data_IF_577601920142
#
_entry.id   IF_577601920142
#
_cell.length_a   1.000
_cell.length_b   1.000
_cell.length_c   1.000
_cell.angle_alpha   90.00
_cell.angle_beta   90.00
_cell.angle_gamma   90.00
#
_symmetry.space_group_name_H-M   'P 1'
#
loop_
_entity.id
_entity.type
_entity.pdbx_description
1 polymer ?
#
# COMPACT_ATOMS: atom_id res chain seq x y z
N UNK A 1 -8.33 -14.13 6.61
CA UNK A 1 -8.13 -13.05 5.73
C UNK A 1 -8.29 -13.63 4.03
N UNK A 2 -8.94 -12.96 3.45
CA UNK A 2 -9.11 -13.33 2.01
C UNK A 2 -9.65 -11.80 1.18
N UNK A 3 -8.89 -12.56 -0.44
CA UNK A 3 -10.12 -11.72 -1.13
C UNK A 3 -11.59 -11.44 -1.47
N UNK A 4 -12.12 -10.48 -1.80
CA UNK A 4 -13.16 -10.14 -1.61
C UNK A 4 -13.92 -9.60 -3.07
N UNK A 5 -13.10 -8.38 -3.88
CA UNK A 5 -13.38 -7.95 -4.71
C UNK A 5 -12.53 -7.57 -6.07
N UNK A 6 -12.78 -7.69 -7.01
CA UNK A 6 -11.75 -7.14 -8.03
C UNK A 6 -12.74 -5.54 -8.41
N UNK A 7 -11.62 -4.71 -8.53
CA UNK A 7 -11.84 -3.64 -9.43
C UNK A 7 -10.90 -3.69 -10.71
N UNK A 8 -11.34 -2.74 -11.70
CA UNK A 8 -10.91 -2.70 -13.02
C UNK A 8 -10.53 -0.84 -13.61
N UNK A 9 -9.73 -0.53 -13.79
CA UNK A 9 -9.71 0.54 -14.47
C UNK A 9 -8.64 0.69 -16.02
N UNK A 10 -9.97 0.80 -17.08
CA UNK A 10 -9.62 0.68 -18.21
C UNK A 10 -8.58 1.97 -19.04
N UNK A 11 -8.72 2.89 -18.14
CA UNK A 11 -7.72 3.70 -18.66
C UNK A 11 -5.84 3.41 -18.53
N UNK A 12 -5.73 2.55 -17.19
CA UNK A 12 -4.39 1.85 -16.88
C UNK A 12 -4.56 0.41 -17.07
N UNK A 13 -5.22 0.01 -17.52
CA UNK A 13 -5.11 -1.92 -17.99
C UNK A 13 -5.08 -2.29 -16.93
N UNK A 14 -5.36 -2.09 -15.75
CA UNK A 14 -5.18 -2.45 -14.37
C UNK A 14 -6.31 -3.00 -13.53
N UNK A 15 -6.16 -4.18 -13.43
CA UNK A 15 -7.11 -5.41 -12.47
C UNK A 15 -6.88 -4.64 -10.79
N UNK A 16 -7.51 -4.75 -10.00
CA UNK A 16 -7.27 -4.51 -8.73
C UNK A 16 -7.61 -5.67 -7.59
N UNK A 17 -7.01 -6.80 -7.19
CA UNK A 17 -7.72 -8.05 -6.80
C UNK A 17 -7.08 -7.16 -4.97
N UNK A 18 -8.92 -7.03 -4.11
CA UNK A 18 -8.58 -6.47 -3.17
C UNK A 18 -9.20 -7.43 -1.56
N UNK A 19 -8.14 -7.36 -0.73
CA UNK A 19 -7.84 -8.67 0.41
C UNK A 19 -8.68 -7.72 1.49
N UNK A 20 -9.45 -8.36 2.52
CA UNK A 20 -9.91 -7.99 3.63
C UNK A 20 -8.88 -8.42 4.65
N UNK A 21 -8.84 -8.45 5.63
CA UNK A 21 -7.73 -8.20 7.17
C UNK A 21 -6.75 -7.89 6.71
N UNK A 22 -5.92 -7.75 7.75
CA UNK A 22 -4.19 -7.10 7.94
C UNK A 22 -3.99 -7.60 9.13
N UNK A 23 -2.53 -8.18 8.99
CA UNK A 23 -1.50 -8.52 10.64
C UNK A 23 -1.12 -7.49 11.44
N UNK A 24 -1.45 -6.37 11.35
CA UNK A 24 -1.20 -5.35 11.54
C UNK A 24 -2.13 -4.56 12.10
N UNK A 25 -2.01 -3.38 13.43
CA UNK A 25 -3.21 -2.64 14.09
C UNK A 25 -2.76 -1.22 14.30
N UNK A 26 -2.63 -0.77 13.02
CA UNK A 26 -2.15 0.75 13.19
C UNK A 26 -3.21 1.65 13.52
N UNK A 27 -2.59 1.96 14.39
CA UNK A 27 -3.25 3.09 15.23
C UNK A 27 -4.27 4.26 14.34
N UNK A 28 -3.30 4.77 13.30
CA UNK A 28 -4.07 5.69 12.44
C UNK A 28 -3.94 5.17 11.71
N UNK A 29 -5.11 3.92 10.75
CA UNK A 29 -5.08 3.07 9.99
C UNK A 29 -6.82 3.61 9.34
N UNK A 30 -6.48 4.46 8.36
CA UNK A 30 -7.32 5.25 7.47
C UNK A 30 -8.64 4.08 7.09
N UNK A 31 -8.59 2.96 6.47
CA UNK A 31 -9.44 2.14 7.18
C UNK A 31 -10.75 1.66 7.92
N UNK A 32 -10.34 2.28 9.30
CA UNK A 32 -11.30 2.74 10.47
C UNK A 32 -12.25 3.95 10.07
N UNK A 33 -12.26 4.85 8.92
CA UNK A 33 -13.36 5.58 8.66
C UNK A 33 -13.91 5.80 7.49
N UNK A 34 -13.66 4.54 6.71
CA UNK A 34 -14.79 3.73 6.09
C UNK A 34 -15.66 3.51 6.18
N UNK A 35 -16.94 3.74 5.42
CA UNK A 35 -17.68 2.83 5.57
C UNK A 35 -17.68 1.69 4.45
N UNK A 36 -17.33 0.92 5.06
CA UNK A 36 -17.61 -0.40 3.32
C UNK A 36 -18.50 -1.30 3.77
N UNK A 37 -19.13 -1.26 2.76
CA UNK A 37 -20.54 -2.35 2.66
C UNK A 37 -19.88 -3.81 3.07
N UNK A 38 -21.20 -4.37 3.65
CA UNK A 38 -21.33 -5.63 4.53
C UNK A 38 -21.00 -6.38 3.03
N UNK A 39 -19.66 -7.54 3.32
CA UNK A 39 -19.76 -8.58 2.35
C UNK A 39 -20.76 -9.68 2.60
N UNK A 40 -21.49 -9.68 1.41
CA UNK A 40 -22.46 -10.65 1.78
C UNK A 40 -21.98 -11.80 0.73
N UNK A 41 -21.49 -11.79 0.42
CA UNK A 41 -20.44 -13.24 -0.62
C UNK A 41 -19.01 -13.44 -0.50
N UNK A 42 -18.36 -14.10 0.11
CA UNK A 42 -16.70 -14.35 -0.53
C UNK A 42 -16.74 -15.52 -1.87
N UNK A 43 -16.41 -14.78 -3.07
CA UNK A 43 -16.19 -15.32 -4.08
C UNK A 43 -14.84 -16.25 -4.34
N UNK A 44 -14.91 -17.34 -5.01
CA UNK A 44 -14.16 -18.47 -5.04
C UNK A 44 -12.55 -18.56 -5.80
N UNK A 45 -11.83 -18.90 -5.43
CA UNK A 45 -11.01 -18.58 -6.24
C UNK A 45 -10.69 -18.82 -7.68
N UNK A 46 -11.73 -19.64 -8.05
CA UNK A 46 -12.09 -20.02 -9.84
C UNK A 46 -12.61 -18.55 -10.08
N UNK A 47 -13.63 -18.24 -9.25
CA UNK A 47 -14.51 -16.91 -9.76
C UNK A 47 -13.45 -15.97 -10.34
N UNK A 48 -12.32 -15.43 -9.01
CA UNK A 48 -11.37 -14.37 -9.47
C UNK A 48 -10.57 -14.64 -10.73
N UNK A 49 -10.09 -16.40 -10.85
CA UNK A 49 -9.77 -16.26 -12.22
C UNK A 49 -10.49 -16.11 -13.44
N UNK A 50 -11.70 -16.59 -13.00
CA UNK A 50 -12.56 -16.37 -14.88
C UNK A 50 -12.94 -14.86 -14.82
N UNK A 51 -12.97 -13.98 -13.58
CA UNK A 51 -13.10 -12.55 -14.03
C UNK A 51 -11.63 -11.62 -14.27
N UNK A 52 -10.58 -12.56 -14.21
CA UNK A 52 -9.18 -11.48 -14.21
C UNK A 52 -9.01 -11.90 -15.96
N UNK A 53 -8.97 -13.44 -16.22
CA UNK A 53 -9.55 -13.68 -17.68
C UNK A 53 -9.71 -12.86 -18.55
N UNK A 54 -11.00 -12.55 -18.36
CA UNK A 54 -12.56 -11.55 -19.30
C UNK A 54 -11.64 -9.78 -19.04
N UNK A 55 -10.79 -9.71 -18.57
CA UNK A 55 -10.54 -8.53 -17.96
C UNK A 55 -9.01 -8.30 -19.31
N UNK A 56 -9.53 -6.99 -20.10
CA UNK A 56 -8.24 -6.44 -20.98
C UNK A 56 -6.94 -5.64 -20.39
N UNK A 57 -6.27 -6.53 -19.70
CA UNK A 57 -5.20 -5.52 -18.35
C UNK A 57 -4.03 -6.25 -19.05
N UNK A 58 -3.33 -5.32 -18.70
CA UNK A 58 -1.58 -5.87 -18.65
C UNK A 58 -0.85 -6.09 -16.90
N UNK A 59 -1.43 -5.35 -16.06
CA UNK A 59 -1.30 -5.47 -14.55
C UNK A 59 -1.98 -5.91 -13.92
N UNK A 60 -1.86 -6.67 -12.39
CA UNK A 60 -2.91 -6.80 -11.63
C UNK A 60 -2.37 -6.16 -10.13
N UNK A 61 -3.04 -5.63 -9.74
CA UNK A 61 -2.09 -5.11 -8.18
C UNK A 61 -3.20 -5.90 -7.22
N UNK A 62 -2.57 -6.34 -6.34
CA UNK A 62 -2.72 -6.62 -4.55
C UNK A 62 -2.69 -5.40 -3.93
N UNK A 63 -3.91 -5.55 -3.15
CA UNK A 63 -4.24 -4.70 -2.16
C UNK A 63 -5.26 -4.61 -1.46
N UNK A 64 -5.45 -3.80 -0.72
CA UNK A 64 -6.77 -3.86 0.85
C UNK A 64 -6.14 -3.64 2.09
N UNK A 65 -6.33 -4.79 2.97
CA UNK A 65 -5.94 -4.98 4.29
C UNK A 65 -4.25 -4.75 4.20
N UNK A 66 -3.78 -6.15 4.86
CA UNK A 66 -2.62 -6.82 4.06
C UNK A 66 -3.04 -7.79 3.18
N UNK A 67 -2.32 -7.98 1.56
CA UNK A 67 -2.87 -8.93 0.90
C UNK A 67 -1.64 -10.13 0.85
N UNK A 68 -0.45 -10.09 1.65
CA UNK A 68 0.23 -10.94 1.73
C UNK A 68 -0.22 -12.15 3.07
N UNK A 69 -1.45 -11.49 3.34
CA UNK A 69 -1.43 -12.43 4.35
C UNK A 69 -2.94 -13.78 3.94
N UNK A 70 -2.59 -13.01 2.61
CA UNK A 70 -4.40 -14.31 2.33
C UNK A 70 -3.54 -15.49 1.75
N UNK A 71 -4.05 -16.58 1.41
CA UNK A 71 -3.49 -17.92 1.86
C UNK A 71 -3.43 -17.77 0.27
N UNK A 72 -4.30 -17.37 -0.40
CA UNK A 72 -4.72 -17.56 -1.95
C UNK A 72 -3.54 -16.86 -2.76
N UNK A 73 -2.66 -15.78 -2.08
CA UNK A 73 -1.87 -14.65 -2.95
C UNK A 73 -0.66 -15.95 -3.37
N UNK A 74 -0.33 -16.81 -3.35
CA UNK A 74 0.61 -17.13 -4.25
C UNK A 74 0.31 -18.17 -5.31
N UNK A 75 -0.59 -18.96 -5.05
CA UNK A 75 -1.42 -19.12 -6.31
C UNK A 75 -1.79 -17.93 -7.53
N UNK A 76 -2.83 -17.02 -6.78
CA UNK A 76 -3.45 -15.52 -7.26
C UNK A 76 -2.11 -15.17 -8.62
N UNK A 77 -1.16 -15.32 -7.89
CA UNK A 77 0.37 -14.77 -8.29
C UNK A 77 0.75 -15.11 -9.64
N UNK A 78 0.97 -16.60 -9.35
CA UNK A 78 1.45 -17.80 -10.02
C UNK A 78 0.50 -17.57 -11.68
N UNK A 79 -0.95 -17.54 -11.41
CA UNK A 79 -1.67 -17.65 -12.54
C UNK A 79 -1.97 -16.25 -12.95
N UNK A 80 -1.65 -15.16 -12.51
CA UNK A 80 -1.98 -13.77 -13.10
C UNK A 80 -0.20 -13.87 -13.81
N UNK A 81 0.64 -14.36 -13.71
CA UNK A 81 2.19 -14.37 -14.33
C UNK A 81 2.40 -15.00 -15.71
N UNK A 82 1.65 -16.55 -14.93
CA UNK A 82 2.10 -17.72 -15.98
C UNK A 82 0.83 -17.83 -17.18
N UNK A 83 -0.16 -17.75 -16.73
CA UNK A 83 -1.16 -17.93 -17.43
C UNK A 83 -2.02 -16.68 -18.09
N UNK A 84 -2.39 -15.75 -17.57
CA UNK A 84 -2.29 -14.20 -18.23
C UNK A 84 -1.40 -13.35 -18.54
N UNK A 85 -0.08 -13.62 -18.24
CA UNK A 85 0.91 -12.82 -18.83
C UNK A 85 0.57 -11.43 -17.96
N UNK A 86 0.54 -11.30 -17.04
CA UNK A 86 0.37 -9.89 -16.38
C UNK A 86 1.40 -9.54 -15.38
N UNK A 87 1.49 -8.39 -15.46
CA UNK A 87 2.40 -8.07 -14.50
C UNK A 87 1.92 -7.87 -13.02
N UNK A 88 2.25 -8.16 -11.98
CA UNK A 88 2.15 -8.75 -10.72
C UNK A 88 2.08 -7.79 -9.57
N UNK A 89 1.90 -6.88 -8.96
CA UNK A 89 2.08 -6.05 -8.09
C UNK A 89 1.50 -6.16 -6.74
N UNK A 90 2.14 -5.83 -5.72
CA UNK A 90 1.66 -5.71 -4.37
C UNK A 90 1.15 -4.05 -4.56
N UNK A 91 0.13 -3.66 -4.59
CA UNK A 91 -0.26 -2.36 -5.08
C UNK A 91 -0.23 -1.22 -3.89
N UNK A 92 -0.17 -1.99 -2.58
CA UNK A 92 0.10 -1.42 -1.59
C UNK A 92 0.38 -2.62 -0.02
N UNK A 93 1.55 -2.60 0.24
CA UNK A 93 1.49 -3.76 1.52
C UNK A 93 1.97 -3.34 2.63
N UNK A 94 2.21 -3.32 3.48
CA UNK A 94 2.75 -3.00 5.36
C UNK A 94 4.32 -3.89 5.02
N UNK A 95 4.11 -4.10 4.57
CA UNK A 95 5.73 -4.75 4.22
C UNK A 95 6.22 -5.92 4.94
N UNK A 96 5.53 -6.48 5.96
CA UNK A 96 5.26 -7.76 6.53
C UNK A 96 6.56 -9.13 5.87
N UNK A 97 6.16 -9.46 4.69
CA UNK A 97 6.00 -10.50 4.17
C UNK A 97 5.84 -10.30 2.39
N UNK A 98 6.84 -9.60 2.09
CA UNK A 98 6.92 -9.67 0.44
C UNK A 98 7.70 -10.79 -0.33
N UNK A 99 6.91 -11.66 -1.00
CA UNK A 99 6.63 -12.75 -1.68
C UNK A 99 7.75 -12.31 -2.40
N UNK A 100 8.80 -13.40 -2.83
CA UNK A 100 9.65 -13.18 -4.17
C UNK A 100 8.88 -13.90 -5.56
N UNK A 101 8.48 -15.19 -5.03
CA UNK A 101 7.83 -15.49 -6.79
C UNK A 101 6.81 -15.36 -7.21
N UNK A 102 7.21 -14.91 -8.29
CA UNK A 102 6.00 -14.77 -9.18
C UNK A 102 5.45 -13.30 -8.90
N UNK A 103 6.39 -12.33 -8.36
CA UNK A 103 5.75 -10.86 -8.27
C UNK A 103 7.07 -9.91 -8.69
N UNK A 104 6.77 -9.26 -9.56
CA UNK A 104 7.28 -8.35 -10.21
C UNK A 104 7.42 -7.09 -9.56
N UNK A 105 6.87 -6.62 -8.15
CA UNK A 105 6.79 -5.24 -7.75
C UNK A 105 6.15 -4.97 -6.52
N UNK A 106 6.35 -4.64 -5.78
CA UNK A 106 5.93 -3.65 -4.65
C UNK A 106 6.09 -2.33 -3.74
N UNK A 107 4.29 -1.66 -3.70
CA UNK A 107 5.03 -0.35 -2.77
C UNK A 107 4.66 -0.74 -1.51
N UNK A 108 5.72 -0.62 -0.57
CA UNK A 108 5.83 -0.94 0.76
C UNK A 108 5.73 0.22 1.37
N UNK A 109 4.91 0.19 2.26
CA UNK A 109 4.73 1.11 3.29
C UNK A 109 5.24 0.89 4.65
N UNK A 110 6.60 1.92 4.81
CA UNK A 110 6.93 1.95 6.09
C UNK A 110 6.20 3.06 7.19
N UNK A 111 5.68 2.35 8.21
CA UNK A 111 4.82 2.85 9.44
C UNK A 111 5.48 3.64 10.33
N UNK A 112 6.72 3.47 11.01
CA UNK A 112 7.74 4.65 11.40
C UNK A 112 9.12 3.47 11.43
N UNK A 113 10.16 4.28 11.63
CA UNK A 113 11.41 3.84 11.25
C UNK A 113 12.00 3.49 12.96
N UNK A 114 11.84 4.21 13.89
CA UNK A 114 12.06 4.14 15.13
C UNK A 114 11.77 2.72 15.65
N UNK A 115 11.91 1.49 16.08
CA UNK A 115 11.33 0.12 16.37
C UNK A 115 10.51 0.53 17.65
N UNK A 116 10.82 1.54 18.64
CA UNK A 116 9.31 1.64 19.30
C UNK A 116 8.65 2.24 19.42
N UNK A 117 8.52 3.41 18.34
CA UNK A 117 7.07 3.97 17.58
C UNK A 117 6.69 2.96 16.73
N UNK A 118 7.16 2.30 15.89
CA UNK A 118 6.96 1.05 14.97
C UNK A 118 5.46 0.54 15.60
N UNK A 119 6.53 -0.59 16.84
CA UNK A 119 5.63 -1.41 17.76
C UNK A 119 4.45 -0.52 18.16
N UNK A 120 4.54 0.27 18.47
CA UNK A 120 3.73 1.49 19.24
C UNK A 120 2.00 2.09 17.92
N UNK A 121 2.98 2.15 17.10
CA UNK A 121 1.97 2.20 16.17
C UNK A 121 1.23 1.40 15.47
N UNK A 122 1.87 -0.05 15.39
CA UNK A 122 1.52 -1.18 14.32
C UNK A 122 1.30 -2.39 15.64
N UNK A 123 1.84 -2.35 16.06
CA UNK A 123 1.70 -3.60 17.20
C UNK A 123 2.50 -4.74 16.53
N UNK A 124 3.02 -4.68 15.80
CA UNK A 124 4.58 -5.26 15.07
C UNK A 124 5.61 -4.71 15.10
N UNK A 125 7.02 -5.80 15.35
CA UNK A 125 8.11 -4.97 14.82
C UNK A 125 8.84 -4.78 14.11
N UNK A 126 9.41 -3.56 13.70
CA UNK A 126 10.21 -2.45 12.13
C UNK A 126 10.88 -3.54 11.76
N UNK A 127 11.89 -4.41 12.20
CA UNK A 127 13.01 -5.24 11.64
C UNK A 127 11.97 -6.24 10.95
N UNK A 128 10.91 -6.75 10.65
CA UNK A 128 10.18 -8.00 9.75
C UNK A 128 10.24 -6.91 8.52
N UNK A 129 9.95 -5.51 8.30
CA UNK A 129 9.48 -4.92 7.37
C UNK A 129 11.05 -4.77 6.83
N UNK A 130 11.98 -4.13 7.50
CA UNK A 130 13.01 -4.01 6.81
C UNK A 130 13.82 -5.44 6.12
N UNK A 131 13.91 -6.30 6.91
CA UNK A 131 14.28 -7.47 6.44
C UNK A 131 13.37 -7.58 5.13
N UNK A 132 12.26 -7.64 4.99
CA UNK A 132 11.60 -8.22 4.08
C UNK A 132 11.58 -7.06 2.66
N UNK A 133 11.85 -6.06 2.80
CA UNK A 133 12.36 -5.23 1.98
C UNK A 133 13.81 -5.22 1.44
N UNK A 134 14.57 -5.45 2.35
CA UNK A 134 15.85 -6.09 1.82
C UNK A 134 15.87 -7.41 0.97
N UNK A 135 15.21 -8.27 1.36
CA UNK A 135 15.38 -9.31 0.43
C UNK A 135 14.38 -8.92 -1.00
N UNK A 136 13.59 -8.51 -0.71
CA UNK A 136 12.95 -8.20 -2.00
C UNK A 136 13.60 -7.15 -3.31
N UNK A 137 14.41 -6.05 -2.91
CA UNK A 137 15.44 -5.42 -3.35
C UNK A 137 16.53 -5.88 -4.27
N UNK A 138 16.71 -7.14 -3.13
CA UNK A 138 17.99 -8.19 -3.81
C UNK A 138 17.46 -9.02 -4.88
N UNK A 139 15.87 -9.39 -4.59
CA UNK A 139 15.62 -10.18 -5.25
C UNK A 139 15.62 -9.60 -6.93
N UNK A 140 15.76 -8.04 -6.81
CA UNK A 140 15.81 -7.43 -8.20
C UNK A 140 13.55 -6.85 -8.27
N UNK A 141 13.12 -7.00 -7.59
CA UNK A 141 11.43 -6.63 -7.78
C UNK A 141 12.06 -5.04 -7.68
N UNK A 142 10.95 -4.59 -8.86
CA UNK A 142 10.64 -2.80 -8.54
C UNK A 142 9.76 -2.41 -6.95
N UNK A 143 10.55 -2.11 -6.75
CA UNK A 143 10.09 -1.31 -5.12
C UNK A 143 9.55 0.19 -5.61
N UNK A 144 8.38 0.26 -4.80
CA UNK A 144 8.09 1.73 -4.38
C UNK A 144 8.12 1.87 -2.88
N UNK A 145 8.47 2.97 -1.95
CA UNK A 145 8.21 3.22 -0.82
C UNK A 145 7.22 4.02 -0.63
N UNK A 146 6.91 4.06 0.57
CA UNK A 146 5.94 4.88 1.37
C UNK A 146 5.98 5.42 2.87
N UNK A 147 5.37 6.47 3.40
CA UNK A 147 5.24 6.72 4.54
C UNK A 147 3.85 7.33 5.24
N UNK A 148 3.49 7.38 6.24
CA UNK A 148 2.70 8.66 6.20
C UNK A 148 2.78 9.42 7.36
N UNK A 149 3.42 10.62 7.03
CA UNK A 149 3.73 11.82 8.46
C UNK A 149 2.71 12.29 9.09
N UNK A 150 2.83 12.09 10.22
CA UNK A 150 1.87 11.67 11.42
C UNK A 150 1.97 12.84 12.10
N UNK A 151 1.96 14.21 12.36
CA UNK A 151 2.58 15.05 13.51
C UNK A 151 2.50 14.77 14.96
N UNK A 152 3.44 14.59 15.71
CA UNK A 152 3.57 14.29 17.11
C UNK A 152 3.82 12.62 17.12
N UNK A 153 3.91 12.07 16.23
CA UNK A 153 4.45 10.61 16.51
C UNK A 153 5.44 10.18 14.92
N UNK A 154 5.06 10.56 13.78
CA UNK A 154 5.94 10.21 12.71
C UNK A 154 6.18 11.51 12.05
N UNK A 155 7.28 12.14 12.48
CA UNK A 155 7.81 13.62 12.50
C UNK A 155 8.63 14.07 11.20
N UNK A 156 9.37 14.48 11.12
CA UNK A 156 10.52 14.56 9.88
C UNK A 156 12.04 13.37 10.27
N UNK A 157 12.13 13.65 11.50
CA UNK A 157 13.28 12.63 12.07
C UNK A 157 12.89 11.22 11.63
N UNK A 158 11.89 10.71 11.32
CA UNK A 158 11.16 9.62 10.68
C UNK A 158 11.30 9.36 9.41
N UNK A 159 10.36 10.45 8.82
CA UNK A 159 10.41 10.45 7.27
C UNK A 159 11.80 10.61 7.00
N UNK A 160 12.92 11.18 7.67
CA UNK A 160 14.66 11.70 7.00
C UNK A 160 14.86 9.90 7.27
N UNK A 161 14.77 9.04 8.35
CA UNK A 161 15.25 7.94 8.67
C UNK A 161 14.75 7.15 7.44
N UNK A 162 13.60 6.96 7.61
CA UNK A 162 12.95 6.07 6.31
C UNK A 162 14.06 6.66 5.16
N UNK A 163 13.56 7.79 4.49
CA UNK A 163 14.22 8.21 3.13
C UNK A 163 16.10 8.00 2.66
N UNK A 164 16.47 7.95 4.06
CA UNK A 164 17.78 7.29 4.05
C UNK A 164 17.94 5.94 3.61
N UNK A 165 17.52 4.99 4.40
CA UNK A 165 17.63 3.59 4.89
C UNK A 165 17.05 3.07 3.05
N UNK A 166 16.44 4.22 2.83
CA UNK A 166 15.15 3.86 1.26
C UNK A 166 16.29 4.01 0.29
N UNK A 167 17.15 5.21 0.19
CA UNK A 167 18.09 5.50 -0.81
C UNK A 167 19.82 4.80 -0.40
N UNK A 168 19.56 4.33 0.57
CA UNK A 168 21.13 3.30 0.67
C UNK A 168 20.71 2.28 -0.06
N UNK A 169 19.97 1.81 -0.62
CA UNK A 169 19.48 0.92 -1.57
C UNK A 169 19.64 1.38 -2.89
N UNK A 170 18.75 2.28 -3.00
CA UNK A 170 18.86 3.12 -4.69
C UNK A 170 17.97 4.80 -4.28
N UNK A 171 18.74 5.63 -4.54
CA UNK A 171 18.20 6.93 -4.55
C UNK A 171 16.92 7.00 -5.73
N UNK A 172 16.72 5.99 -7.03
CA UNK A 172 15.90 6.07 -7.45
C UNK A 172 14.91 5.27 -7.67
N UNK A 173 14.61 4.58 -6.21
CA UNK A 173 13.47 4.49 -5.74
C UNK A 173 12.50 5.68 -5.26
N UNK A 174 11.16 5.37 -5.79
CA UNK A 174 10.66 6.44 -5.74
C UNK A 174 9.47 6.10 -4.60
N UNK A 175 9.36 7.29 -3.75
CA UNK A 175 8.89 7.93 -2.10
C UNK A 175 7.69 8.31 -2.23
N UNK A 176 6.71 8.00 -1.92
CA UNK A 176 5.77 9.03 -1.50
C UNK A 176 4.93 9.12 0.14
N UNK A 177 4.80 10.23 0.46
CA UNK A 177 4.50 10.76 1.37
C UNK A 177 2.87 10.94 1.45
N UNK A 178 2.21 10.28 2.79
CA UNK A 178 0.99 11.19 2.84
C UNK A 178 0.65 11.31 3.83
N UNK A 179 -0.11 12.64 4.46
CA UNK A 179 -0.37 13.33 5.10
C UNK A 179 -1.60 12.40 5.96
N UNK A 180 -1.21 12.69 7.28
CA UNK A 180 -2.32 11.54 7.99
C UNK A 180 -3.84 12.70 8.02
N UNK A 181 -4.42 11.45 7.84
CA UNK A 181 -6.01 11.85 8.16
C UNK A 181 -6.68 11.10 9.88
N UNK A 182 -6.80 12.29 10.37
CA UNK A 182 -7.48 12.03 11.73
C UNK A 182 -8.11 11.14 11.96
N UNK A 183 -8.21 10.16 12.75
CA UNK A 183 -8.69 8.98 13.49
C UNK A 183 -9.53 8.87 14.52
N UNK A 184 -10.77 8.65 14.59
CA UNK A 184 -11.31 8.96 16.06
C UNK A 184 -10.41 8.17 17.00
N UNK A 185 -10.53 8.55 18.03
CA UNK A 185 -9.53 8.61 19.67
C UNK A 185 -7.87 8.23 19.16
N UNK A 186 -7.79 8.67 18.49
CA UNK A 186 -5.96 9.57 18.45
C UNK A 186 -6.00 10.53 18.92
N UNK A 187 -4.27 10.79 19.26
CA UNK A 187 -4.66 12.48 19.80
C UNK A 187 -3.70 12.93 18.28
N UNK A 188 -3.27 12.71 17.28
CA UNK A 188 -2.64 13.23 16.27
C UNK A 188 -3.52 14.24 15.47
N UNK A 189 -3.06 15.41 14.78
CA UNK A 189 -3.76 16.34 14.13
C UNK A 189 -3.34 15.92 12.87
N UNK A 190 -4.26 16.45 11.70
CA UNK A 190 -3.86 16.42 10.22
C UNK A 190 -2.81 17.29 10.06
N UNK A 191 -1.72 16.94 9.47
CA UNK A 191 -0.99 17.98 8.94
C UNK A 191 -1.35 18.97 8.12
N UNK A 192 -0.24 20.51 8.46
CA UNK A 192 -0.66 21.64 7.57
C UNK A 192 -0.35 21.46 5.88
N UNK A 193 -0.25 22.08 5.39
CA UNK A 193 0.08 22.50 3.99
C UNK A 193 1.50 22.51 4.14
N UNK A 194 2.00 23.73 4.87
CA UNK A 194 3.31 24.10 5.30
C UNK A 194 4.35 23.12 5.32
N UNK A 195 3.70 22.04 6.64
CA UNK A 195 4.29 20.68 7.16
C UNK A 195 4.10 20.23 5.94
N UNK A 196 3.55 19.53 5.45
CA UNK A 196 3.68 18.56 4.00
C UNK A 196 4.35 19.09 3.25
N UNK A 197 4.45 19.99 2.30
CA UNK A 197 5.42 20.95 1.70
C UNK A 197 6.96 20.96 2.55
N UNK A 198 7.48 21.35 3.73
CA UNK A 198 8.81 21.01 4.36
C UNK A 198 9.43 19.52 4.37
N UNK A 199 8.41 19.10 4.66
CA UNK A 199 8.94 17.09 4.94
C UNK A 199 8.96 16.96 3.24
N UNK A 200 7.99 17.10 2.59
CA UNK A 200 8.46 16.56 0.95
C UNK A 200 9.80 17.67 0.62
N UNK A 201 9.87 18.75 0.68
CA UNK A 201 11.28 19.22 0.22
C UNK A 201 12.23 18.58 0.67
N UNK A 202 12.15 18.24 2.15
CA UNK A 202 13.53 17.61 2.64
C UNK A 202 13.74 16.36 2.27
N UNK A 203 12.90 15.10 2.16
CA UNK A 203 12.81 13.99 1.50
C UNK A 203 13.17 14.26 -0.04
N UNK A 204 12.91 14.88 -0.88
CA UNK A 204 13.77 15.66 -2.28
C UNK A 204 15.16 16.11 -2.17
N UNK A 205 15.47 16.09 -1.02
CA UNK A 205 17.16 16.17 -0.69
C UNK A 205 17.93 14.94 -0.68
N UNK A 206 17.13 13.99 -0.73
CA UNK A 206 17.73 12.41 -0.39
C UNK A 206 17.27 11.31 -1.21
N UNK A 207 15.79 11.37 -2.06
CA UNK A 207 15.64 10.70 -3.18
C UNK A 207 15.27 11.34 -4.26
N UNK A 208 15.51 10.76 -5.63
CA UNK A 208 15.32 11.34 -6.85
C UNK A 208 13.67 12.05 -6.83
N UNK A 209 12.77 10.68 -6.95
CA UNK A 209 11.25 11.25 -7.03
C UNK A 209 10.49 10.85 -5.65
N UNK A 210 10.17 11.89 -5.00
CA UNK A 210 9.19 12.00 -4.32
C UNK A 210 8.32 12.62 -4.52
N UNK A 211 7.56 12.16 -4.27
CA UNK A 211 5.76 12.68 -4.52
C UNK A 211 4.81 12.78 -2.89
N UNK A 212 3.33 13.20 -2.64
CA UNK A 212 2.82 13.20 -1.77
C UNK A 212 1.63 13.20 -2.41
N UNK A 213 0.40 12.84 -0.87
CA UNK A 213 -1.01 13.29 -1.07
C UNK A 213 -1.86 13.43 0.45
N UNK A 214 -2.35 14.85 0.39
CA UNK A 214 -2.63 15.56 1.59
C UNK A 214 -4.14 15.53 1.13
N UNK A 215 -4.78 14.27 1.32
CA UNK A 215 -6.21 13.95 1.67
C UNK A 215 -7.11 14.49 3.06
N UNK A 216 -8.26 15.27 3.06
CA UNK A 216 -9.12 15.29 3.68
C UNK A 216 -9.60 14.44 4.05
N UNK A 217 -10.47 14.10 5.79
CA UNK A 217 -11.09 13.12 6.16
C UNK A 217 -12.06 12.77 5.35
N UNK A 218 -12.91 13.52 4.53
CA UNK A 218 -13.96 13.71 3.63
C UNK A 218 -13.53 13.00 2.07
N UNK A 219 -12.61 13.38 1.49
CA UNK A 219 -11.49 12.71 0.37
C UNK A 219 -11.69 11.90 0.67
N UNK A 220 -11.02 10.87 2.12
CA UNK A 220 -10.73 9.44 2.70
C UNK A 220 -12.22 8.57 2.55
N UNK A 221 -12.52 9.56 2.99
CA UNK A 221 -14.25 8.76 3.13
C UNK A 221 -15.35 8.28 2.00
N UNK A 222 -15.15 9.19 0.93
CA UNK A 222 -15.76 9.26 -0.35
C UNK A 222 -15.08 8.33 -1.28
N UNK A 223 -15.14 7.10 -1.40
CA UNK A 223 -14.45 6.08 -2.35
C UNK A 223 -15.12 6.69 -3.90
N UNK A 224 -16.35 6.64 -4.51
CA UNK A 224 -16.85 6.89 -5.41
C UNK A 224 -15.83 8.16 -5.70
N UNK A 225 -15.78 9.46 -5.10
CA UNK A 225 -14.73 10.53 -5.75
C UNK A 225 -13.58 10.18 -6.23
N UNK A 226 -13.09 8.85 -5.28
CA UNK A 226 -11.68 8.62 -5.91
C UNK A 226 -11.82 7.50 -6.96
N UNK A 227 -12.85 6.71 -7.25
CA UNK A 227 -12.61 5.83 -7.89
C UNK A 227 -12.90 6.57 -9.11
N UNK A 228 -13.76 7.63 -9.44
CA UNK A 228 -14.39 8.39 -10.32
C UNK A 228 -12.99 8.84 -10.93
N UNK A 229 -11.95 9.46 -10.61
CA UNK A 229 -10.80 10.00 -10.75
C UNK A 229 -10.61 9.32 -11.49
N UNK A 230 -10.05 7.65 -11.42
CA UNK A 230 -9.51 6.55 -12.09
C UNK A 230 -10.11 5.60 -12.98
N UNK A 231 -11.38 6.32 -12.90
CA UNK A 231 -12.24 5.52 -13.83
C UNK A 231 -12.15 3.92 -13.65
N UNK A 232 -12.52 4.02 -11.91
CA UNK A 232 -12.29 2.35 -11.59
C UNK A 232 -14.14 1.85 -11.06
N UNK A 233 -14.14 0.89 -12.13
CA UNK A 233 -15.48 -0.13 -11.91
C UNK A 233 -15.23 -1.12 -10.98
N UNK A 234 -15.78 -1.86 -10.11
CA UNK A 234 -16.29 -2.64 -9.42
C UNK A 234 -16.54 -4.00 -10.45
N UNK A 235 -15.89 -4.94 -10.79
CA UNK A 235 -16.11 -5.89 -11.79
C UNK A 235 -16.61 -7.68 -11.01
N UNK A 236 -16.15 -7.92 -9.64
CA UNK A 236 -16.71 -8.90 -8.51
C UNK A 236 -16.97 -8.70 -7.45
#
# INVERSE_FOLDING_TARGET
MAFYKVTYSAQYRRATVHNKGCNFRCLGCAYKIRDFPPIERWPSLDEFKATLTSLDAERVHFMGGEPTTCADLPEMLRFCKHDLGLRTILGHTNGSNIPIDNLDGANVSFKAFSPEKHLHYTGMPAGIVYDSFLRAFHAGLELRASTVYVPGLIDLDEVDAIARFVASFSPDIPFHIMGYIPIPGTPWPRPTAEQMEAVVAFAQGILAEVDFSHLTVEDARDLTKRDSRFEVVQVL
#
